data_IF_957200102228
#
_entry.id   IF_957200102228
#
_cell.length_a   1.000
_cell.length_b   1.000
_cell.length_c   1.000
_cell.angle_alpha   90.00
_cell.angle_beta   90.00
_cell.angle_gamma   90.00
#
_symmetry.space_group_name_H-M   'P 1'
#
loop_
_entity.id
_entity.type
_entity.pdbx_description
1 polymer ?
#
# COMPACT_ATOMS: atom_id res chain seq x y z
N UNK A 1 -3.31 6.46 -2.59
CA UNK A 1 -2.43 6.90 -3.72
C UNK A 1 -2.46 5.51 -4.47
N UNK A 2 -2.38 5.81 -5.87
CA UNK A 2 -2.33 4.86 -6.89
C UNK A 2 -0.72 4.90 -7.34
N UNK A 3 0.43 3.70 -7.59
CA UNK A 3 1.13 3.39 -8.05
C UNK A 3 0.96 2.81 -9.06
N UNK A 4 1.92 3.15 -10.25
CA UNK A 4 1.58 2.49 -11.34
C UNK A 4 3.34 2.18 -11.98
N UNK A 5 3.58 0.79 -12.05
CA UNK A 5 4.64 0.26 -12.42
C UNK A 5 4.23 -0.36 -13.97
N UNK A 6 6.18 -0.25 -14.33
CA UNK A 6 5.96 -1.25 -15.88
C UNK A 6 6.73 -2.46 -15.07
N UNK A 7 6.88 -3.19 -16.03
CA UNK A 7 7.03 -4.69 -16.05
C UNK A 7 7.74 -5.79 -17.39
N UNK A 8 8.10 -6.33 -17.06
CA UNK A 8 8.65 -7.19 -18.41
C UNK A 8 8.34 -8.84 -18.25
N UNK A 9 8.12 -9.55 -19.49
CA UNK A 9 7.30 -10.93 -18.83
C UNK A 9 5.96 -10.34 -18.89
N UNK A 10 5.05 -11.76 -18.37
CA UNK A 10 3.92 -11.78 -18.63
C UNK A 10 3.46 -11.67 -17.33
N UNK A 11 1.94 -11.57 -17.38
CA UNK A 11 1.00 -11.51 -15.88
C UNK A 11 1.61 -12.26 -15.15
N UNK A 12 1.59 -14.50 -15.50
CA UNK A 12 2.01 -14.68 -14.66
C UNK A 12 3.51 -15.05 -14.10
N UNK A 13 4.10 -14.28 -14.99
CA UNK A 13 5.73 -14.29 -14.48
C UNK A 13 5.68 -13.24 -13.30
N UNK A 14 4.75 -12.24 -13.55
CA UNK A 14 5.08 -11.08 -12.24
C UNK A 14 4.69 -11.28 -10.70
N UNK A 15 3.35 -11.93 -11.37
CA UNK A 15 2.43 -12.07 -9.73
C UNK A 15 3.24 -12.63 -8.67
N UNK A 16 3.54 -13.76 -8.68
CA UNK A 16 4.96 -14.51 -7.87
C UNK A 16 5.47 -13.36 -7.57
N UNK A 17 6.14 -12.61 -8.38
CA UNK A 17 7.40 -11.61 -7.82
C UNK A 17 6.82 -10.30 -6.62
N UNK A 18 5.48 -10.02 -6.99
CA UNK A 18 5.13 -8.93 -6.41
C UNK A 18 3.97 -10.13 -4.84
N UNK A 19 3.78 -10.95 -5.56
CA UNK A 19 3.05 -11.83 -4.14
C UNK A 19 4.31 -11.89 -3.04
N UNK A 20 5.26 -12.61 -3.59
CA UNK A 20 7.03 -12.59 -2.57
C UNK A 20 7.38 -11.64 -1.80
N UNK A 21 7.00 -10.36 -2.87
CA UNK A 21 7.58 -9.38 -2.02
C UNK A 21 6.83 -8.52 -1.16
N UNK A 22 5.67 -8.78 -0.99
CA UNK A 22 4.37 -8.42 -0.02
C UNK A 22 4.73 -8.89 0.79
N UNK A 23 4.84 -10.09 1.05
CA UNK A 23 4.97 -11.75 2.23
C UNK A 23 6.43 -11.12 3.20
N UNK A 24 7.20 -11.11 2.06
CA UNK A 24 8.62 -11.04 2.61
C UNK A 24 8.41 -9.49 3.83
N UNK A 25 7.81 -8.22 2.98
CA UNK A 25 7.03 -7.39 3.84
C UNK A 25 6.14 -7.63 5.03
N UNK A 26 5.91 -8.49 5.38
CA UNK A 26 5.23 -8.85 6.23
C UNK A 26 3.42 -8.55 5.79
N UNK A 27 3.09 -8.56 4.97
CA UNK A 27 1.64 -8.56 4.18
C UNK A 27 0.90 -9.50 4.20
N UNK A 28 -0.28 -9.62 4.37
CA UNK A 28 -1.22 -11.06 4.28
C UNK A 28 -1.66 -11.10 3.60
N UNK A 29 -1.72 -12.22 2.38
CA UNK A 29 -2.21 -11.95 1.41
C UNK A 29 -4.03 -12.59 2.15
N UNK A 30 -4.81 -11.79 1.09
CA UNK A 30 -5.81 -12.53 1.32
C UNK A 30 -6.68 -13.22 0.41
N UNK A 31 -6.12 -12.49 -0.52
CA UNK A 31 -6.81 -13.18 -1.88
C UNK A 31 -5.66 -12.94 -3.52
N UNK A 32 -5.62 -13.99 -4.01
CA UNK A 32 -4.95 -14.15 -4.75
C UNK A 32 -5.46 -14.95 -6.22
N UNK A 33 -5.34 -13.58 -7.50
CA UNK A 33 -5.81 -14.76 -8.76
C UNK A 33 -4.69 -14.10 -9.95
N UNK A 34 -4.14 -15.13 -10.11
CA UNK A 34 -3.17 -14.88 -11.27
C UNK A 34 -3.73 -15.13 -11.98
N UNK A 35 -4.27 -15.43 -12.71
CA UNK A 35 -5.45 -15.77 -13.74
C UNK A 35 -6.19 -14.62 -13.91
N UNK A 36 -6.22 -13.35 -13.82
CA UNK A 36 -7.24 -12.26 -13.28
C UNK A 36 -6.17 -11.20 -13.08
N UNK A 37 -4.62 -11.38 -12.35
CA UNK A 37 -3.94 -10.71 -12.22
C UNK A 37 -4.04 -9.38 -11.32
N UNK A 38 -4.61 -10.19 -10.15
CA UNK A 38 -5.20 -9.56 -8.83
C UNK A 38 -4.60 -10.03 -7.51
N UNK A 39 -4.54 -9.17 -6.64
CA UNK A 39 -3.47 -9.40 -5.48
C UNK A 39 -4.41 -8.47 -4.21
N UNK A 40 -5.11 -9.06 -2.91
CA UNK A 40 -5.31 -8.29 -2.43
C UNK A 40 -4.50 -8.56 -0.86
N UNK A 41 -4.37 -7.55 -0.32
CA UNK A 41 -3.83 -7.81 1.28
C UNK A 41 -4.51 -7.25 2.03
N UNK A 42 -4.49 -8.02 3.53
CA UNK A 42 -5.08 -7.78 4.92
C UNK A 42 -4.89 -6.50 4.83
N UNK A 43 -5.14 -5.38 6.35
CA UNK A 43 -4.93 -3.92 6.43
C UNK A 43 -3.77 -4.69 7.82
N UNK A 44 -2.17 -3.65 7.39
CA UNK A 44 -0.62 -3.76 8.25
C UNK A 44 -1.00 -2.79 8.94
N UNK A 45 -0.50 -2.74 9.99
CA UNK A 45 -0.29 -2.02 11.07
C UNK A 45 0.84 -1.00 10.94
N UNK A 46 1.03 -0.11 11.00
CA UNK A 46 2.46 1.30 10.78
C UNK A 46 2.29 1.56 12.11
N UNK A 47 3.26 1.93 13.21
CA UNK A 47 3.29 3.03 14.00
C UNK A 47 4.34 3.74 13.65
N UNK A 48 3.49 5.31 13.53
CA UNK A 48 4.44 6.55 13.39
C UNK A 48 4.10 7.55 14.63
N UNK A 49 5.33 8.32 15.19
CA UNK A 49 5.28 9.28 15.80
C UNK A 49 3.72 9.73 16.12
N UNK A 50 3.34 9.78 14.95
CA UNK A 50 2.43 10.46 14.78
C UNK A 50 0.85 10.21 14.94
N UNK A 51 1.07 8.64 15.11
CA UNK A 51 0.03 7.32 15.42
C UNK A 51 0.13 6.73 14.58
N UNK A 52 -1.36 5.83 14.28
CA UNK A 52 -1.09 4.20 13.81
C UNK A 52 -2.30 4.28 12.38
N UNK A 53 -0.94 3.96 11.65
CA UNK A 53 -1.47 3.82 9.85
C UNK A 53 -1.66 2.24 9.76
N UNK A 54 -3.14 1.68 9.23
CA UNK A 54 -3.39 0.50 9.04
C UNK A 54 -3.27 0.99 7.18
N UNK A 55 -2.86 -0.44 6.59
CA UNK A 55 -2.62 -0.42 5.00
C UNK A 55 -3.17 -1.50 4.59
N UNK A 56 -3.87 -1.04 3.92
CA UNK A 56 -4.42 -2.54 2.81
C UNK A 56 -3.80 -2.32 1.25
N UNK A 57 -3.20 -3.47 0.43
CA UNK A 57 -2.94 -2.89 -0.68
C UNK A 57 -3.45 -3.84 -1.46
N UNK A 58 -4.62 -2.99 -2.29
CA UNK A 58 -4.97 -3.69 -3.86
C UNK A 58 -4.07 -3.53 -5.17
N UNK A 59 -4.11 -4.81 -5.91
CA UNK A 59 -2.77 -4.73 -6.82
C UNK A 59 -3.84 -5.63 -7.87
N UNK A 60 -3.45 -4.83 -9.43
CA UNK A 60 -3.96 -5.51 -10.42
C UNK A 60 -3.19 -4.95 -11.50
N UNK A 61 -2.74 -6.11 -12.22
CA UNK A 61 -1.41 -6.19 -13.23
C UNK A 61 -2.12 -6.55 -14.60
N UNK A 62 -2.14 -5.48 -15.45
CA UNK A 62 -2.09 -5.84 -16.93
C UNK A 62 -1.59 -5.45 -17.99
N UNK A 63 -1.22 -4.08 -18.34
CA UNK A 63 -0.11 -3.52 -19.18
C UNK A 63 0.77 -3.24 -17.85
N UNK A 64 -0.04 -3.29 -16.97
CA UNK A 64 0.76 -2.09 -15.83
C UNK A 64 0.43 -2.90 -14.37
N UNK A 65 1.35 -2.68 -13.29
CA UNK A 65 1.51 -3.17 -12.24
C UNK A 65 0.51 -1.92 -11.45
N UNK A 66 -0.27 -2.37 -11.21
CA UNK A 66 -1.32 -0.75 -10.51
C UNK A 66 -1.31 -1.90 -9.35
N UNK A 67 -0.54 -0.42 -8.16
CA UNK A 67 -0.82 -1.16 -6.62
C UNK A 67 -1.68 0.76 -6.27
N UNK A 68 -2.82 -0.15 -5.65
CA UNK A 68 -3.87 0.87 -5.01
C UNK A 68 -4.24 0.71 -3.14
N UNK A 69 -3.10 1.79 -2.45
CA UNK A 69 -3.16 1.91 -1.10
C UNK A 69 -4.15 2.47 -0.54
N UNK A 70 -4.94 1.43 0.55
CA UNK A 70 -6.17 1.25 0.92
C UNK A 70 -6.21 1.87 2.56
N UNK A 71 -6.17 2.52 3.44
CA UNK A 71 -6.17 2.74 4.32
C UNK A 71 -6.59 3.54 5.28
N UNK A 72 -6.20 3.65 6.62
CA UNK A 72 -6.94 4.66 8.21
C UNK A 72 -5.77 5.02 8.40
N UNK A 73 -6.05 6.00 8.95
CA UNK A 73 -5.08 6.59 10.26
C UNK A 73 -5.76 6.92 11.51
N UNK A 74 -5.48 6.82 12.46
CA UNK A 74 -5.84 6.68 13.65
C UNK A 74 -5.13 7.96 14.54
N UNK A 75 -5.52 9.30 14.98
CA UNK A 75 -4.73 10.84 15.39
C UNK A 75 -5.44 10.18 17.11
N UNK A 76 -4.67 10.08 17.80
CA UNK A 76 -5.12 10.55 19.12
C UNK A 76 -5.10 11.53 19.48
N UNK A 77 -6.72 11.84 19.78
CA UNK A 77 -6.97 13.25 20.15
C UNK A 77 -6.48 13.91 22.01
N UNK A 78 -5.79 14.66 22.41
CA UNK A 78 -6.13 14.88 23.84
C UNK A 78 -6.72 15.55 24.68
N UNK A 79 -8.17 15.56 23.84
CA UNK A 79 -9.04 16.30 23.93
C UNK A 79 -9.90 15.54 25.63
N UNK A 80 -10.27 16.46 26.42
CA UNK A 80 -10.85 16.13 27.47
C UNK A 80 -12.01 15.92 26.89
N UNK A 81 -12.48 14.16 26.96
CA UNK A 81 -13.93 14.37 26.53
C UNK A 81 -14.41 12.82 26.29
N UNK A 82 -15.35 12.27 26.06
CA UNK A 82 -15.45 10.86 25.61
C UNK A 82 -14.10 9.86 25.50
N UNK A 83 -14.10 8.60 25.61
CA UNK A 83 -13.05 7.92 25.42
C UNK A 83 -13.16 7.94 23.40
N UNK A 84 -14.43 7.96 23.42
CA UNK A 84 -15.09 7.73 21.94
C UNK A 84 -14.29 8.40 20.94
N UNK A 85 -14.13 9.69 21.49
CA UNK A 85 -13.66 10.71 20.79
C UNK A 85 -12.24 11.44 20.89
N UNK A 86 -11.00 10.07 21.63
CA UNK A 86 -10.06 10.03 21.84
C UNK A 86 -9.57 9.72 20.54
N UNK A 87 -9.60 8.80 19.80
CA UNK A 87 -9.58 8.22 18.36
C UNK A 87 -10.28 8.51 17.30
N UNK A 88 -9.43 9.04 16.24
CA UNK A 88 -10.16 9.63 15.23
C UNK A 88 -9.52 9.25 13.95
N UNK A 89 -10.49 8.38 12.54
CA UNK A 89 -10.04 7.41 11.32
C UNK A 89 -10.14 8.46 10.69
N UNK A 90 -8.83 8.60 9.52
CA UNK A 90 -8.21 9.39 8.65
C UNK A 90 -7.68 8.43 7.59
N UNK A 91 -8.61 9.03 6.35
CA UNK A 91 -8.11 8.06 5.30
C UNK A 91 -6.44 8.44 4.56
N UNK A 92 -5.95 6.99 4.28
CA UNK A 92 -4.51 7.92 4.06
C UNK A 92 -4.11 8.41 3.26
N UNK A 93 -4.94 8.85 2.04
CA UNK A 93 -4.97 9.69 0.92
C UNK A 93 -5.61 11.39 1.80
N UNK A 94 -5.53 11.31 2.39
CA UNK A 94 -5.93 12.92 3.30
C UNK A 94 -5.17 12.82 4.24
N UNK A 95 -4.00 11.93 4.33
CA UNK A 95 -2.72 12.22 4.91
C UNK A 95 -1.86 13.55 4.48
N UNK A 96 -1.18 13.96 5.00
CA UNK A 96 0.55 15.00 4.53
C UNK A 96 1.01 14.37 3.98
N UNK A 97 1.23 15.12 2.63
CA UNK A 97 2.16 14.31 1.20
C UNK A 97 3.35 13.71 2.07
N UNK A 98 4.15 14.34 3.25
CA UNK A 98 5.35 13.76 3.85
C UNK A 98 5.12 12.23 3.94
N UNK A 99 3.73 12.04 4.83
CA UNK A 99 4.02 10.98 5.70
C UNK A 99 3.50 9.49 4.47
N UNK A 100 2.08 10.59 3.51
CA UNK A 100 2.15 9.72 2.31
C UNK A 100 3.93 8.82 1.82
N UNK A 101 4.55 9.60 1.38
CA UNK A 101 5.37 9.19 0.76
C UNK A 101 6.58 8.01 1.89
N UNK A 102 6.53 8.48 3.20
CA UNK A 102 7.28 7.75 4.06
C UNK A 102 6.23 6.23 3.63
N UNK A 103 5.42 5.66 3.99
CA UNK A 103 4.76 4.81 3.91
C UNK A 103 5.13 3.89 2.41
N UNK A 104 4.58 4.71 1.53
CA UNK A 104 4.49 4.03 0.20
C UNK A 104 5.99 3.95 -0.40
N UNK A 105 6.81 4.54 0.12
CA UNK A 105 8.11 5.07 -0.57
C UNK A 105 9.01 3.17 -0.35
N UNK A 106 9.01 3.13 0.70
CA UNK A 106 9.56 1.72 0.94
C UNK A 106 8.97 0.24 -0.14
N UNK A 107 7.37 0.52 -0.66
CA UNK A 107 6.87 -0.11 -1.74
C UNK A 107 7.53 0.05 -3.09
N UNK A 108 7.94 1.65 -3.17
CA UNK A 108 8.28 1.84 -4.65
C UNK A 108 9.77 1.49 -4.73
N UNK A 109 10.78 1.67 -3.57
CA UNK A 109 11.74 1.08 -3.83
C UNK A 109 12.25 -0.66 -3.75
N UNK A 110 11.19 -1.52 -3.32
CA UNK A 110 11.25 -2.87 -3.43
C UNK A 110 10.73 -3.04 -4.56
N UNK A 111 9.74 -2.88 -4.92
CA UNK A 111 9.35 -3.43 -6.45
C UNK A 111 10.87 -2.27 -7.60
N UNK A 112 10.74 -1.66 -7.51
CA UNK A 112 12.01 -1.22 -8.56
C UNK A 112 13.15 -2.07 -8.47
N UNK A 113 13.71 -2.46 -6.80
CA UNK A 113 14.61 -3.48 -6.88
C UNK A 113 14.44 -4.99 -7.50
N UNK A 114 12.90 -5.46 -7.23
CA UNK A 114 12.56 -6.56 -8.32
C UNK A 114 12.77 -6.11 -9.73
N UNK A 115 13.06 -5.57 -10.09
CA UNK A 115 12.83 -4.89 -11.70
C UNK A 115 11.81 -4.21 -12.63
N UNK A 116 10.64 -3.54 -11.27
CA UNK A 116 9.46 -3.13 -11.59
C UNK A 116 10.00 -1.11 -11.91
N UNK A 117 9.63 -1.04 -12.87
CA UNK A 117 9.94 0.66 -12.97
C UNK A 117 8.85 1.33 -12.78
N UNK A 118 8.85 1.98 -12.12
CA UNK A 118 7.82 3.00 -11.48
C UNK A 118 7.56 4.37 -12.47
N UNK A 119 5.55 4.42 -12.68
CA UNK A 119 5.58 5.33 -14.31
C UNK A 119 5.34 6.69 -13.52
N UNK A 120 5.80 7.72 -13.80
CA UNK A 120 5.73 9.21 -13.50
C UNK A 120 4.73 9.27 -13.98
N UNK A 121 3.46 10.03 -13.15
CA UNK A 121 1.81 10.46 -13.96
C UNK A 121 2.41 12.13 -14.20
N UNK A 122 2.18 12.77 -14.89
CA UNK A 122 1.83 13.51 -15.12
C UNK A 122 0.77 14.19 -14.55
N UNK A 123 0.90 15.90 -13.68
CA UNK A 123 -0.81 16.04 -13.35
C UNK A 123 -0.48 17.50 -14.55
#
# INVERSE_FOLDING_TARGET
MVLNFKYDGTIMDIMPVVKDYLESKEYDIIHYAPESGYILTDFKLFSLNSGKVYLALSININDLVVVVGMGKYEIVTSGIGNPDDMLKTKAVDKLPYRLQKKIFLPIIKGLEHKGLKLVKTRR
#
